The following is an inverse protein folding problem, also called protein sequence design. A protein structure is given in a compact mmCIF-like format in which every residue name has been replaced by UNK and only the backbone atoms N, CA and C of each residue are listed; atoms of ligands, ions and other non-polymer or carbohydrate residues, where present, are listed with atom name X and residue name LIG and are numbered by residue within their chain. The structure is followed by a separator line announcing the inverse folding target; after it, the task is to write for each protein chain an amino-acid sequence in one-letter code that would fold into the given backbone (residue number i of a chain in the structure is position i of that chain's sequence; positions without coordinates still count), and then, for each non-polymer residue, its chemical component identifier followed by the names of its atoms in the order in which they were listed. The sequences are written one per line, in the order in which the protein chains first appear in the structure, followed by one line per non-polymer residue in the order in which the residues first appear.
data_IF_424463066241
#
_entry.id   IF_424463066241
#
_cell.length_a   1.000
_cell.length_b   1.000
_cell.length_c   1.000
_cell.angle_alpha   90.00
_cell.angle_beta   90.00
_cell.angle_gamma   90.00
#
_symmetry.space_group_name_H-M   'P 1'
#
loop_
_entity.id
_entity.type
_entity.pdbx_description
1 polymer ?
#
# COMPACT_ATOMS: atom_id res chain seq x y z
N UNK A 1 -30.56 41.73 38.33
CA UNK A 1 -30.51 40.71 37.12
C UNK A 1 -29.21 41.19 36.08
N UNK A 2 -28.17 40.66 35.92
CA UNK A 2 -27.56 41.02 34.74
C UNK A 2 -27.19 39.75 34.17
N UNK A 3 -26.87 39.71 32.65
CA UNK A 3 -26.65 38.79 31.29
C UNK A 3 -24.95 38.74 31.48
N UNK A 4 -24.19 37.52 32.73
CA UNK A 4 -22.76 37.34 31.52
C UNK A 4 -23.49 36.77 29.93
N UNK A 5 -22.47 37.84 29.53
CA UNK A 5 -21.92 37.39 27.99
C UNK A 5 -20.82 37.13 28.15
N UNK A 6 -20.92 35.09 28.09
CA UNK A 6 -19.15 34.26 27.93
C UNK A 6 -18.87 34.51 26.46
N UNK A 7 -18.29 35.66 26.43
CA UNK A 7 -17.25 35.41 24.74
C UNK A 7 -16.52 33.99 24.52
N UNK A 8 -17.04 33.23 23.94
CA UNK A 8 -15.95 32.05 23.33
C UNK A 8 -15.17 33.12 22.12
N UNK A 9 -13.84 32.34 23.18
CA UNK A 9 -12.49 32.78 21.52
C UNK A 9 -12.58 31.81 21.27
N UNK A 10 -13.14 31.61 20.12
CA UNK A 10 -12.64 30.94 18.50
C UNK A 10 -11.18 31.23 18.46
N UNK A 11 -10.51 30.47 19.04
CA UNK A 11 -8.79 29.75 18.43
C UNK A 11 -8.96 30.01 16.96
N UNK A 12 -8.71 30.95 16.44
CA UNK A 12 -8.33 30.96 15.11
C UNK A 12 -7.06 29.64 14.57
N UNK A 13 -7.58 28.54 14.44
CA UNK A 13 -6.36 27.50 13.86
C UNK A 13 -5.80 28.30 12.39
N UNK A 14 -4.31 28.27 13.26
CA UNK A 14 -3.70 28.44 11.99
C UNK A 14 -3.23 27.38 10.86
N UNK A 15 -3.69 27.70 9.96
CA UNK A 15 -3.58 26.77 8.56
C UNK A 15 -2.16 26.77 8.17
N UNK A 16 -1.91 25.27 8.26
CA UNK A 16 -0.34 25.19 7.87
C UNK A 16 -0.15 24.75 6.40
N UNK A 17 0.44 25.35 5.89
CA UNK A 17 0.46 24.69 4.21
C UNK A 17 0.82 23.32 4.64
N UNK A 18 0.36 22.55 3.65
CA UNK A 18 0.12 21.08 4.01
C UNK A 18 1.52 20.08 2.75
N UNK A 19 2.05 20.95 2.18
CA UNK A 19 2.97 20.80 1.07
C UNK A 19 4.05 19.77 1.44
N UNK A 20 5.02 19.84 2.40
CA UNK A 20 5.37 18.95 3.29
C UNK A 20 5.39 17.45 3.59
N UNK A 21 3.69 17.35 3.80
CA UNK A 21 3.11 16.17 4.07
C UNK A 21 3.21 15.57 2.38
N UNK A 22 2.56 16.50 1.79
CA UNK A 22 2.57 15.98 0.24
C UNK A 22 4.11 15.55 -0.08
N UNK A 23 4.46 16.01 0.05
CA UNK A 23 6.26 15.80 -0.71
C UNK A 23 6.40 14.48 0.46
N UNK A 24 6.23 14.25 1.17
CA UNK A 24 6.67 12.91 1.76
C UNK A 24 5.73 11.56 1.92
N UNK A 25 4.05 12.41 1.04
CA UNK A 25 3.26 11.26 0.84
C UNK A 25 3.97 10.70 -0.42
N UNK A 26 4.28 11.53 -1.35
CA UNK A 26 4.65 11.37 -2.57
C UNK A 26 5.64 10.58 -2.33
N UNK A 27 6.65 10.33 -1.80
CA UNK A 27 8.00 9.96 -1.54
C UNK A 27 7.75 8.24 -1.29
N UNK A 28 6.53 8.56 -0.41
CA UNK A 28 6.08 6.94 0.00
C UNK A 28 5.60 5.85 -1.10
N UNK A 29 4.98 6.64 -1.91
CA UNK A 29 4.47 6.11 -2.94
C UNK A 29 5.58 5.75 -4.37
N UNK A 30 6.60 6.53 -4.48
CA UNK A 30 7.70 6.45 -4.95
C UNK A 30 8.53 5.12 -4.53
N UNK A 31 8.72 4.89 -3.38
CA UNK A 31 9.24 4.34 -2.82
C UNK A 31 8.31 2.66 -2.75
N UNK A 32 6.95 2.58 -2.45
CA UNK A 32 6.06 1.58 -2.67
C UNK A 32 6.84 0.63 -4.58
N UNK A 33 6.40 1.54 -5.20
CA UNK A 33 6.39 1.45 -6.68
C UNK A 33 7.69 1.14 -7.29
N UNK A 34 8.94 1.44 -6.56
CA UNK A 34 10.03 1.12 -6.68
C UNK A 34 10.82 -0.36 -5.76
N UNK A 35 9.81 -0.61 -4.89
CA UNK A 35 10.30 -1.87 -3.97
C UNK A 35 8.54 -2.66 -4.48
N UNK A 36 7.79 -2.75 -5.25
CA UNK A 36 6.61 -2.66 -5.50
C UNK A 36 6.42 -4.67 -5.61
N UNK A 37 7.37 -5.34 -5.97
CA UNK A 37 7.52 -6.97 -6.38
C UNK A 37 7.80 -7.15 -4.39
N UNK A 38 8.87 -6.69 -3.69
CA UNK A 38 9.40 -6.99 -2.53
C UNK A 38 7.74 -6.98 -1.53
N UNK A 39 7.36 -5.59 -1.84
CA UNK A 39 6.19 -5.44 -0.73
C UNK A 39 4.98 -6.18 -1.02
N UNK A 40 4.71 -7.42 -2.06
CA UNK A 40 3.39 -8.01 -2.20
C UNK A 40 4.15 -9.15 -2.22
N UNK A 41 5.58 -9.96 -1.84
CA UNK A 41 5.88 -11.37 -1.47
C UNK A 41 6.37 -11.11 -0.12
N UNK A 42 5.74 -12.40 1.08
CA UNK A 42 5.64 -12.77 1.69
C UNK A 42 6.55 -14.23 1.74
N UNK A 43 7.57 -14.44 2.46
CA UNK A 43 8.32 -15.94 2.14
C UNK A 43 8.54 -15.99 3.87
N UNK A 44 7.83 -16.77 3.89
CA UNK A 44 8.68 -18.28 5.68
C UNK A 44 9.42 -19.17 5.08
N UNK A 45 10.19 -19.49 5.99
CA UNK A 45 11.14 -20.63 6.14
C UNK A 45 9.89 -21.52 6.95
N UNK A 46 9.89 -22.71 6.14
CA UNK A 46 9.09 -23.84 7.25
C UNK A 46 10.02 -24.72 7.53
N UNK A 47 10.32 -24.07 9.58
CA UNK A 47 11.11 -24.78 9.99
C UNK A 47 9.80 -26.14 10.41
N UNK A 48 11.11 -27.30 9.80
CA UNK A 48 10.19 -29.04 9.76
C UNK A 48 9.46 -29.08 11.37
N UNK A 49 8.52 -29.60 11.67
CA UNK A 49 8.17 -29.87 12.89
C UNK A 49 9.16 -30.99 13.62
N UNK A 50 10.07 -30.93 14.39
CA UNK A 50 11.06 -32.05 15.08
C UNK A 50 10.36 -33.54 15.20
N UNK A 51 8.89 -33.07 15.59
CA UNK A 51 7.60 -34.70 16.11
C UNK A 51 7.56 -35.16 15.04
N UNK A 52 7.39 -34.68 13.79
CA UNK A 52 7.00 -35.58 12.50
C UNK A 52 8.68 -36.19 11.85
N UNK A 53 9.81 -36.27 12.80
CA UNK A 53 10.70 -36.47 12.08
C UNK A 53 10.95 -37.98 13.67
N UNK A 54 10.20 -37.42 14.07
CA UNK A 54 10.06 -38.65 15.90
C UNK A 54 9.54 -39.72 15.49
N UNK A 55 8.54 -39.36 14.66
CA UNK A 55 7.51 -40.92 14.60
C UNK A 55 7.78 -41.58 13.52
N UNK A 56 7.91 -42.86 13.99
CA UNK A 56 7.94 -44.41 12.90
C UNK A 56 7.53 -44.53 11.70
N UNK A 57 7.02 -43.74 10.94
CA UNK A 57 5.99 -44.27 9.93
C UNK A 57 6.89 -43.34 8.79
N UNK A 58 8.03 -44.00 8.33
CA UNK A 58 9.41 -43.70 7.22
C UNK A 58 8.49 -43.71 6.01
N UNK A 59 7.57 -44.52 5.83
CA UNK A 59 7.09 -44.62 4.33
C UNK A 59 5.91 -43.87 3.88
N UNK A 60 5.47 -43.47 5.17
CA UNK A 60 3.85 -42.39 4.99
C UNK A 60 4.87 -40.91 4.65
N UNK A 61 5.90 -40.51 5.27
CA UNK A 61 6.71 -39.50 5.45
C UNK A 61 7.30 -39.47 3.84
N UNK A 62 7.81 -40.84 3.19
CA UNK A 62 8.33 -40.92 2.08
C UNK A 62 6.85 -40.35 0.62
N UNK A 63 6.39 -41.03 1.20
CA UNK A 63 5.15 -40.61 0.12
C UNK A 63 4.60 -39.07 0.13
N UNK A 64 4.27 -38.37 1.17
CA UNK A 64 3.50 -37.27 1.53
C UNK A 64 4.73 -36.23 1.39
N UNK A 65 6.08 -36.29 1.12
CA UNK A 65 7.16 -35.88 1.25
C UNK A 65 7.87 -35.73 -0.41
N UNK A 66 7.79 -37.12 -1.10
CA UNK A 66 7.71 -36.95 -2.15
C UNK A 66 6.82 -35.61 -3.36
N UNK A 67 5.47 -35.96 -2.47
CA UNK A 67 4.84 -34.76 -3.27
C UNK A 67 5.29 -33.54 -2.92
N UNK A 68 6.18 -32.88 -2.19
CA UNK A 68 6.43 -32.10 -1.35
C UNK A 68 8.09 -31.72 -1.90
N UNK A 69 8.59 -32.22 -2.68
CA UNK A 69 9.92 -32.30 -2.61
C UNK A 69 10.95 -31.66 -1.15
N UNK A 70 10.41 -32.31 0.11
CA UNK A 70 10.63 -32.05 1.31
C UNK A 70 12.01 -33.15 2.03
N UNK A 71 12.84 -33.18 0.77
CA UNK A 71 14.14 -34.23 1.36
C UNK A 71 15.52 -33.92 0.40
N UNK A 72 15.56 -32.89 0.12
CA UNK A 72 16.98 -32.47 -0.51
C UNK A 72 17.57 -31.47 0.61
N UNK A 73 18.08 -32.60 1.28
CA UNK A 73 18.96 -32.39 2.97
C UNK A 73 19.76 -31.13 2.45
N UNK A 74 19.65 -30.24 1.76
CA UNK A 74 20.69 -28.72 1.69
C UNK A 74 19.89 -27.37 1.65
N UNK A 75 18.62 -27.06 1.93
CA UNK A 75 17.88 -26.33 1.58
C UNK A 75 16.52 -25.85 2.21
N UNK A 76 17.02 -25.29 2.88
CA UNK A 76 15.70 -24.87 3.75
C UNK A 76 14.55 -24.17 2.83
N UNK A 77 13.29 -24.92 2.65
CA UNK A 77 12.27 -25.09 2.11
C UNK A 77 11.58 -23.35 2.30
N UNK A 78 11.87 -22.63 1.26
CA UNK A 78 11.27 -21.29 1.57
C UNK A 78 10.04 -21.25 0.45
N UNK A 79 9.06 -20.85 1.42
CA UNK A 79 7.57 -20.98 0.97
C UNK A 79 7.42 -19.64 0.84
N UNK A 80 6.71 -19.09 0.00
CA UNK A 80 6.88 -17.73 -1.01
C UNK A 80 5.04 -17.52 -1.23
N UNK A 81 4.34 -16.69 -0.60
CA UNK A 81 3.09 -16.19 -1.17
C UNK A 81 2.70 -14.92 -0.97
N UNK A 82 1.77 -14.61 -2.34
CA UNK A 82 1.38 -13.25 -2.69
C UNK A 82 0.79 -12.26 -1.65
N UNK A 83 1.16 -11.04 -1.28
CA UNK A 83 0.44 -10.33 -0.20
C UNK A 83 0.38 -8.95 -0.43
N UNK A 84 -1.10 -8.43 0.55
CA UNK A 84 -1.08 -7.33 0.19
C UNK A 84 -1.00 -6.17 1.44
N UNK A 85 -0.59 -6.84 2.36
CA UNK A 85 -0.46 -5.97 3.58
C UNK A 85 -0.09 -4.95 3.63
N UNK A 86 1.82 -5.07 3.32
CA UNK A 86 2.18 -3.63 2.88
C UNK A 86 2.15 -2.78 1.93
N UNK A 87 1.72 -3.44 0.92
CA UNK A 87 0.77 -2.43 0.26
C UNK A 87 -0.11 -1.37 0.70
N UNK A 88 -1.19 -2.29 1.64
CA UNK A 88 -2.29 -1.35 2.46
C UNK A 88 -1.47 -0.64 3.67
N UNK A 89 -0.37 -0.90 4.04
CA UNK A 89 0.17 0.04 5.16
C UNK A 89 0.80 1.31 3.95
N UNK A 90 1.65 0.91 3.08
CA UNK A 90 2.06 2.29 2.55
C UNK A 90 0.91 2.88 1.41
N UNK A 91 -0.11 2.36 1.77
CA UNK A 91 -1.38 3.02 1.21
C UNK A 91 -2.25 4.07 2.60
N UNK A 92 -1.56 3.67 3.82
CA UNK A 92 -2.74 4.42 4.69
C UNK A 92 -4.08 4.16 4.83
N UNK A 93 -3.94 3.14 4.60
CA UNK A 93 -5.67 2.53 4.76
C UNK A 93 -5.89 1.77 5.98
N UNK A 94 -4.32 1.35 6.63
CA UNK A 94 -4.63 0.44 7.70
C UNK A 94 -3.86 1.41 8.94
N UNK A 95 -4.18 2.77 8.69
CA UNK A 95 -3.94 3.76 9.92
C UNK A 95 -2.70 3.89 10.20
N UNK A 96 -1.39 3.83 9.22
CA UNK A 96 -0.43 4.07 9.19
C UNK A 96 0.14 4.88 7.99
N UNK A 97 1.54 5.40 7.81
CA UNK A 97 2.62 6.07 7.41
C UNK A 97 1.85 7.14 7.14
N UNK A 98 2.89 8.24 6.00
CA UNK A 98 1.90 9.62 5.30
C UNK A 98 1.29 9.59 4.88
N UNK A 99 0.60 8.51 4.08
CA UNK A 99 -0.89 8.56 3.34
C UNK A 99 -2.18 8.61 4.21
N UNK A 100 -1.67 8.17 5.29
CA UNK A 100 -2.95 8.15 6.57
C UNK A 100 -3.81 10.10 6.55
N UNK A 101 -5.05 9.96 5.87
CA UNK A 101 -6.06 11.06 5.73
C UNK A 101 -5.33 11.84 4.44
N UNK A 102 -4.46 11.36 3.55
CA UNK A 102 -4.00 12.11 2.85
C UNK A 102 -5.02 13.50 2.08
N UNK A 103 -6.41 13.05 1.29
CA UNK A 103 -7.46 13.20 0.95
C UNK A 103 -7.39 14.54 1.80
N UNK A 104 -7.51 14.66 2.93
CA UNK A 104 -7.54 15.94 3.99
C UNK A 104 -6.52 16.88 3.77
N UNK A 105 -5.22 16.01 3.94
CA UNK A 105 -4.21 17.30 3.20
C UNK A 105 -4.34 17.99 2.28
N UNK A 106 -4.72 17.14 0.70
CA UNK A 106 -5.08 17.63 -0.60
C UNK A 106 -5.93 18.53 -0.10
N UNK A 107 -7.08 18.52 0.42
CA UNK A 107 -8.28 19.70 0.44
C UNK A 107 -7.63 20.74 1.05
N UNK A 108 -6.85 20.20 2.46
CA UNK A 108 -6.29 21.79 2.85
C UNK A 108 -5.44 22.53 1.92
N UNK A 109 -4.84 21.99 1.02
CA UNK A 109 -4.04 22.99 0.27
C UNK A 109 -5.08 24.25 -0.80
N UNK A 110 -6.07 24.14 -1.14
CA UNK A 110 -7.33 25.08 -1.48
C UNK A 110 -6.90 26.01 -1.02
N UNK A 111 -6.56 26.33 0.18
CA UNK A 111 -6.37 27.66 0.88
C UNK A 111 -5.22 27.96 0.56
N UNK A 112 -4.14 27.89 -0.17
CA UNK A 112 -3.05 28.08 -0.41
C UNK A 112 -2.69 28.01 -1.69
N UNK A 113 -3.63 28.02 -2.87
CA UNK A 113 -3.24 27.87 -4.75
C UNK A 113 -4.22 29.11 -4.99
N UNK A 114 -3.48 29.15 -6.05
CA UNK A 114 -3.64 30.67 -7.08
C UNK A 114 -4.85 30.13 -7.67
N UNK A 115 -5.97 31.39 -7.21
CA UNK A 115 -7.10 31.75 -8.00
C UNK A 115 -7.17 31.13 -9.67
N UNK A 116 -6.10 31.42 -10.38
CA UNK A 116 -6.00 30.79 -11.80
C UNK A 116 -5.48 29.24 -11.83
N UNK A 117 -5.12 29.27 -10.71
CA UNK A 117 -4.71 27.30 -11.15
C UNK A 117 -5.70 26.70 -10.42
N UNK A 118 -6.73 27.58 -9.70
CA UNK A 118 -7.67 26.62 -8.43
C UNK A 118 -8.63 25.01 -9.27
N UNK A 119 -9.00 25.62 -10.66
CA UNK A 119 -9.40 24.82 -12.06
C UNK A 119 -8.76 23.39 -11.77
N UNK A 120 -7.32 23.33 -12.32
CA UNK A 120 -6.45 22.30 -12.75
C UNK A 120 -6.24 21.87 -11.16
N UNK A 121 -6.29 22.57 -9.85
CA UNK A 121 -5.63 21.87 -8.80
C UNK A 121 -6.96 20.65 -8.37
N UNK A 122 -8.17 21.22 -8.02
CA UNK A 122 -9.50 20.49 -8.47
C UNK A 122 -9.61 19.63 -9.01
N UNK A 123 -9.13 19.54 -10.55
CA UNK A 123 -9.16 18.39 -11.49
C UNK A 123 -7.98 17.46 -10.72
N UNK A 124 -6.94 17.60 -10.20
CA UNK A 124 -5.99 16.62 -10.12
C UNK A 124 -6.30 16.17 -8.56
N UNK A 125 -7.26 16.77 -7.81
CA UNK A 125 -7.68 16.06 -6.54
C UNK A 125 -8.64 15.11 -6.90
N UNK A 126 -9.66 15.39 -7.92
CA UNK A 126 -10.37 14.35 -8.41
C UNK A 126 -10.26 13.10 -8.94
N UNK A 127 -9.23 13.05 -9.88
CA UNK A 127 -7.67 12.16 -10.48
C UNK A 127 -7.25 11.22 -9.06
N UNK A 128 -6.52 12.36 -8.33
CA UNK A 128 -5.98 11.52 -7.52
C UNK A 128 -7.08 10.89 -6.20
N UNK A 129 -8.14 11.36 -5.79
CA UNK A 129 -8.94 10.51 -5.59
C UNK A 129 -9.59 8.94 -6.04
N UNK A 130 -10.08 9.13 -7.48
CA UNK A 130 -10.14 8.22 -8.40
C UNK A 130 -9.06 7.03 -8.27
N UNK A 131 -8.39 7.33 -8.70
CA UNK A 131 -7.05 6.30 -8.80
C UNK A 131 -7.26 5.61 -7.16
N UNK A 132 -6.32 6.63 -6.50
CA UNK A 132 -6.62 6.29 -5.19
C UNK A 132 -7.23 5.24 -4.51
N UNK A 133 -8.88 5.55 -4.54
CA UNK A 133 -10.02 4.67 -4.01
C UNK A 133 -9.59 3.28 -4.50
N UNK A 134 -9.62 3.42 -6.38
CA UNK A 134 -9.13 2.04 -7.16
C UNK A 134 -7.90 1.41 -6.58
N UNK A 135 -6.81 2.27 -6.29
CA UNK A 135 -5.79 1.49 -6.26
C UNK A 135 -6.10 0.64 -4.47
N UNK A 136 -6.96 1.00 -3.51
CA UNK A 136 -7.47 0.52 -2.18
C UNK A 136 -7.89 -0.42 -2.47
N UNK A 137 -8.65 -0.32 -3.31
CA UNK A 137 -10.38 -1.43 -3.91
C UNK A 137 -9.30 -2.53 -4.48
N UNK A 138 -8.58 -2.47 -5.59
CA UNK A 138 -7.85 -3.49 -5.66
C UNK A 138 -6.64 -4.41 -5.19
N UNK A 139 -6.15 -3.58 -4.29
CA UNK A 139 -5.57 -3.85 -3.14
C UNK A 139 -6.13 -4.61 -2.10
N UNK A 140 -7.26 -4.45 -1.63
CA UNK A 140 -8.35 -5.28 -0.66
C UNK A 140 -8.41 -6.80 -1.39
N UNK A 141 -8.89 -6.51 -2.53
CA UNK A 141 -9.38 -7.61 -3.30
C UNK A 141 -8.22 -9.32 -3.51
N UNK A 142 -6.94 -8.06 -4.08
CA UNK A 142 -6.12 -8.91 -4.16
C UNK A 142 -5.46 -10.13 -2.96
N UNK A 143 -5.91 -9.58 -1.84
CA UNK A 143 -5.80 -10.11 -0.47
C UNK A 143 -6.58 -11.45 0.13
N UNK A 144 -7.78 -11.06 -0.67
CA UNK A 144 -8.85 -12.03 -0.46
C UNK A 144 -9.54 -13.55 -1.83
N UNK A 145 -9.11 -12.88 -3.10
CA UNK A 145 -9.86 -12.78 -4.45
C UNK A 145 -8.63 -13.40 -5.28
N UNK A 146 -7.25 -13.25 -4.77
CA UNK A 146 -6.16 -13.21 -5.75
C UNK A 146 -5.66 -15.32 -5.81
N UNK A 147 -5.80 -15.93 -6.39
CA UNK A 147 -5.50 -17.75 -6.51
C UNK A 147 -3.92 -17.52 -5.45
N UNK A 148 -3.25 -16.66 -5.62
CA UNK A 148 -1.99 -16.30 -5.29
C UNK A 148 -1.63 -16.24 -4.28
N UNK A 149 -2.95 -15.13 -3.78
CA UNK A 149 -2.24 -14.96 -2.03
C UNK A 149 -2.91 -16.01 -1.13
N UNK A 150 -3.40 -17.31 -1.99
CA UNK A 150 -4.32 -18.15 -1.19
C UNK A 150 -3.03 -19.45 -0.93
N UNK A 151 -2.55 -19.75 -1.97
CA UNK A 151 -1.74 -20.94 -2.11
C UNK A 151 0.00 -20.27 -2.06
N UNK A 152 0.75 -21.37 -1.44
CA UNK A 152 2.30 -21.54 -1.70
C UNK A 152 2.82 -21.92 -2.42
N UNK A 153 3.78 -20.77 -3.22
CA UNK A 153 4.59 -21.13 -4.57
C UNK A 153 5.75 -21.34 -3.76
N UNK A 154 6.96 -21.94 -5.11
CA UNK A 154 8.62 -21.76 -4.88
C UNK A 154 8.61 -20.60 -5.28
N UNK A 155 9.71 -19.98 -4.60
CA UNK A 155 10.13 -18.52 -4.88
C UNK A 155 10.60 -17.74 -6.48
N UNK A 156 10.65 -19.10 -7.24
CA UNK A 156 11.01 -18.66 -8.57
C UNK A 156 9.39 -18.83 -9.41
N UNK A 157 8.75 -19.65 -8.62
CA UNK A 157 7.27 -19.71 -9.09
C UNK A 157 6.54 -18.76 -8.88
N UNK A 158 6.80 -17.85 -7.55
CA UNK A 158 5.85 -16.73 -7.19
C UNK A 158 6.30 -15.48 -7.80
N UNK A 159 8.11 -15.46 -8.40
CA UNK A 159 7.99 -14.47 -9.24
C UNK A 159 7.55 -13.66 -10.06
N UNK A 160 7.64 -15.74 -11.35
CA UNK A 160 6.84 -15.96 -12.30
C UNK A 160 5.46 -16.05 -12.37
N UNK A 161 5.19 -16.26 -11.44
CA UNK A 161 3.16 -16.73 -11.41
C UNK A 161 2.79 -15.20 -12.00
N UNK A 162 3.09 -14.20 -11.71
CA UNK A 162 2.66 -12.70 -11.63
C UNK A 162 2.23 -12.69 -12.92
N UNK A 163 0.57 -13.29 -13.48
CA UNK A 163 0.13 -12.48 -14.57
C UNK A 163 -0.28 -11.59 -14.56
N UNK A 164 0.23 -10.12 -15.19
CA UNK A 164 -0.09 -9.03 -15.73
C UNK A 164 -1.58 -8.51 -15.28
N UNK A 165 -2.88 -9.62 -15.06
CA UNK A 165 -4.05 -9.73 -15.12
C UNK A 165 -4.81 -9.49 -13.61
N UNK A 166 -3.49 -9.82 -12.93
CA UNK A 166 -4.03 -9.99 -11.17
C UNK A 166 -4.57 -8.52 -10.67
N UNK A 167 -4.93 -8.50 -9.50
CA UNK A 167 -6.03 -7.30 -8.55
C UNK A 167 -4.55 -6.43 -7.98
N UNK A 168 -3.14 -7.00 -8.07
CA UNK A 168 -1.95 -6.27 -7.47
C UNK A 168 -1.58 -5.66 -8.47
N UNK A 169 -1.51 -6.52 -10.11
CA UNK A 169 -0.58 -5.49 -11.01
C UNK A 169 -1.85 -4.28 -11.51
N UNK A 170 -3.12 -4.47 -11.26
CA UNK A 170 -3.79 -3.50 -11.53
C UNK A 170 -4.09 -2.18 -10.41
N UNK A 171 -3.74 -2.60 -9.23
CA UNK A 171 -3.32 -1.76 -7.66
C UNK A 171 -1.93 -1.31 -8.33
N UNK A 172 -1.01 -2.01 -8.58
CA UNK A 172 0.31 -0.92 -8.97
C UNK A 172 0.15 0.37 -10.15
N UNK A 173 -0.82 0.05 -11.21
CA UNK A 173 -1.32 0.75 -11.96
C UNK A 173 -1.84 2.09 -11.76
N UNK A 174 -2.97 1.66 -10.55
CA UNK A 174 -3.77 2.48 -9.93
C UNK A 174 -3.05 3.59 -9.06
N UNK A 175 -2.02 2.69 -8.49
CA UNK A 175 -1.07 3.71 -7.17
C UNK A 175 0.09 4.47 -8.29
N UNK A 176 0.17 4.02 -9.67
CA UNK A 176 0.79 5.35 -10.34
C UNK A 176 0.02 6.47 -10.59
N UNK A 177 -0.67 5.98 -11.18
CA UNK A 177 -2.02 7.00 -11.68
C UNK A 177 -1.84 8.33 -10.49
N UNK A 178 -2.56 7.76 -9.36
CA UNK A 178 -2.39 8.47 -8.23
C UNK A 178 -1.47 9.62 -7.73
N UNK A 179 -0.32 8.38 -7.73
CA UNK A 179 1.03 9.44 -7.55
C UNK A 179 1.63 10.46 -8.87
N UNK A 180 0.87 10.20 -10.30
CA UNK A 180 1.27 11.38 -10.75
C UNK A 180 0.26 12.34 -10.89
N UNK A 181 -1.09 12.04 -10.14
CA UNK A 181 -1.51 13.14 -9.64
C UNK A 181 -1.27 13.53 -8.40
N UNK A 182 -0.44 13.37 -7.29
CA UNK A 182 0.51 14.06 -6.38
C UNK A 182 1.33 14.69 -6.62
N UNK A 183 2.05 14.28 -7.84
CA UNK A 183 3.10 14.90 -8.10
C UNK A 183 2.66 15.95 -8.89
N UNK A 184 1.68 16.13 -9.76
CA UNK A 184 0.85 17.84 -10.08
C UNK A 184 0.75 18.48 -9.03
N UNK A 185 -0.60 18.02 -8.48
CA UNK A 185 -0.75 18.95 -7.04
C UNK A 185 0.77 19.33 -6.32
N UNK A 186 1.59 18.78 -6.02
CA UNK A 186 2.47 19.21 -5.45
C UNK A 186 3.48 20.53 -5.89
N UNK A 187 3.26 20.21 -7.42
CA UNK A 187 3.96 21.03 -8.62
C UNK A 187 3.20 22.44 -7.86
N UNK A 188 1.89 22.48 -8.28
CA UNK A 188 0.97 23.36 -8.35
C UNK A 188 1.03 24.11 -6.83
N UNK A 189 0.97 23.38 -6.04
CA UNK A 189 1.46 23.94 -4.77
C UNK A 189 2.24 24.74 -4.31
N UNK A 190 3.74 24.54 -4.81
CA UNK A 190 5.10 25.58 -4.56
C UNK A 190 4.94 26.25 -5.88
N UNK A 191 4.36 26.36 -6.45
CA UNK A 191 3.91 27.70 -7.63
C UNK A 191 3.44 28.78 -6.80
N UNK A 192 2.50 28.93 -6.30
CA UNK A 192 1.34 29.47 -5.31
C UNK A 192 2.39 29.65 -4.10
N UNK A 193 3.48 29.38 -3.76
CA UNK A 193 4.55 29.57 -2.67
C UNK A 193 5.36 30.68 -2.50
N UNK A 194 5.53 31.28 -3.88
CA UNK A 194 6.77 32.43 -4.19
C UNK A 194 6.09 33.55 -4.37
#
# INVERSE_FOLDING_TARGET
MQPRISQAKTAATVKTNPLDNLIEARDTLDTLLSNYKRATIDCTYADVPRELLESKNKEMLLEKASTFALFDKSVSVESCKTTNRIVRDYLGVTGKGPLVGIEKEIQRGLDFIDPDDLDDYVAELENFSQSYSKASSLSYAAGIADFDSVNNFSKEDAENARNDSSNLAQAKEAIREAKSSLDRLVALLQQGTL
#
